data_IF_245111653357
#
_entry.id   IF_245111653357
#
_cell.length_a   1.000
_cell.length_b   1.000
_cell.length_c   1.000
_cell.angle_alpha   90.00
_cell.angle_beta   90.00
_cell.angle_gamma   90.00
#
_symmetry.space_group_name_H-M   'P 1'
#
loop_
_entity.id
_entity.type
_entity.pdbx_description
1 polymer ?
#
# COMPACT_ATOMS: atom_id res chain seq x y z
N UNK A 1 -9.70 -18.39 14.02
CA UNK A 1 -8.07 -17.64 14.05
C UNK A 1 -8.68 -16.19 12.53
N UNK A 2 -9.57 -15.69 12.92
CA UNK A 2 -10.58 -14.60 11.93
C UNK A 2 -9.29 -14.02 11.11
N UNK A 3 -8.61 -14.36 10.40
CA UNK A 3 -7.55 -13.65 9.13
C UNK A 3 -8.44 -12.43 9.09
N UNK A 4 -8.15 -11.05 8.99
CA UNK A 4 -9.60 -10.00 8.14
C UNK A 4 -9.24 -10.64 7.05
N UNK A 5 -10.60 -10.44 6.49
CA UNK A 5 -11.15 -10.51 5.11
C UNK A 5 -10.51 -9.04 4.34
N UNK A 6 -10.93 -8.22 4.96
CA UNK A 6 -10.76 -6.40 4.97
C UNK A 6 -8.98 -6.14 4.53
N UNK A 7 -8.83 -5.28 3.76
CA UNK A 7 -7.34 -4.43 3.92
C UNK A 7 -7.48 -3.95 5.33
N UNK A 8 -6.43 -4.08 5.96
CA UNK A 8 -6.02 -3.58 7.13
C UNK A 8 -6.01 -2.13 7.33
N UNK A 9 -5.30 -1.31 6.37
CA UNK A 9 -5.18 -0.33 6.01
C UNK A 9 -5.84 1.10 5.75
N UNK A 10 -7.29 0.26 5.26
CA UNK A 10 -8.51 1.14 5.16
C UNK A 10 -10.12 0.08 5.42
N UNK A 11 -10.13 -0.99 5.94
CA UNK A 11 -11.32 -1.61 6.39
C UNK A 11 -12.24 -1.29 5.42
N UNK A 12 -12.37 -1.19 4.11
CA UNK A 12 -13.41 -0.58 3.59
C UNK A 12 -13.69 -2.09 2.28
N UNK A 13 -12.20 -2.70 1.65
CA UNK A 13 -12.45 -3.86 0.56
C UNK A 13 -11.67 -4.74 1.03
N UNK A 14 -12.00 -6.10 0.01
CA UNK A 14 -11.25 -7.24 0.64
C UNK A 14 -9.90 -7.16 0.51
N UNK A 15 -8.92 -7.40 1.25
CA UNK A 15 -7.35 -7.75 1.13
C UNK A 15 -7.20 -8.02 -0.44
N UNK A 16 -6.12 -7.63 -0.95
CA UNK A 16 -5.86 -7.98 -2.07
C UNK A 16 -4.63 -7.01 -2.32
N UNK A 17 -3.52 -7.48 -2.90
CA UNK A 17 -2.53 -7.47 -3.73
C UNK A 17 -2.84 -5.60 -4.04
N UNK A 18 -3.49 -6.06 -5.31
CA UNK A 18 -3.71 -5.23 -6.21
C UNK A 18 -4.55 -4.00 -5.27
N UNK A 19 -5.14 -4.57 -4.74
CA UNK A 19 -5.94 -3.20 -3.47
C UNK A 19 -5.18 -2.72 -3.25
N UNK A 20 -4.14 -3.76 -2.11
CA UNK A 20 -3.24 -2.82 -0.70
C UNK A 20 -2.32 -2.63 -1.38
N UNK A 21 -1.64 -2.37 -2.36
CA UNK A 21 -0.61 -1.65 -3.03
C UNK A 21 -0.80 -0.51 -3.81
N UNK A 22 -1.62 -0.47 -4.47
CA UNK A 22 -2.73 0.46 -5.51
C UNK A 22 -3.92 1.27 -4.83
N UNK A 23 -5.06 0.58 -5.54
CA UNK A 23 -6.46 0.57 -5.31
C UNK A 23 -6.97 1.12 -3.43
N UNK A 24 -6.24 1.04 -2.60
CA UNK A 24 -6.26 1.02 -1.10
C UNK A 24 -6.17 2.82 -1.23
N UNK A 25 -7.07 3.24 -0.21
CA UNK A 25 -7.03 4.91 -0.32
C UNK A 25 -5.32 5.43 0.44
N UNK A 26 -5.35 4.24 1.12
CA UNK A 26 -3.95 4.89 1.69
C UNK A 26 -3.06 5.11 0.64
N UNK A 27 -2.93 4.00 0.41
CA UNK A 27 -2.22 3.54 -1.27
C UNK A 27 -2.00 4.56 -2.21
N UNK A 28 -3.17 5.08 -2.27
CA UNK A 28 -3.69 6.21 -3.41
C UNK A 28 -2.97 7.17 -3.01
N UNK A 29 -3.42 7.70 -1.86
CA UNK A 29 -2.81 8.95 -1.15
C UNK A 29 -1.14 9.08 -1.40
N UNK A 30 -0.49 7.99 -1.21
CA UNK A 30 0.97 7.39 -1.03
C UNK A 30 1.12 8.03 -2.40
N UNK A 31 0.89 7.11 -3.62
CA UNK A 31 1.00 7.19 -5.08
C UNK A 31 1.03 8.55 -5.56
N UNK A 32 0.21 9.52 -5.45
CA UNK A 32 -0.61 10.75 -5.09
C UNK A 32 0.64 11.72 -4.97
N UNK A 33 1.26 11.49 -3.84
CA UNK A 33 2.55 11.94 -3.44
C UNK A 33 3.55 12.13 -4.42
N UNK A 34 3.62 11.06 -4.74
CA UNK A 34 4.94 10.83 -5.45
C UNK A 34 4.69 10.85 -7.33
N UNK A 35 3.89 11.58 -7.45
CA UNK A 35 2.82 12.54 -9.05
C UNK A 35 3.64 11.35 -10.07
N UNK A 36 2.86 10.47 -10.07
CA UNK A 36 3.13 8.95 -10.99
C UNK A 36 3.27 10.18 -12.51
N UNK A 37 3.77 9.87 -13.41
CA UNK A 37 3.78 10.90 -15.10
C UNK A 37 3.06 10.20 -15.79
N UNK A 38 2.26 9.16 -15.41
CA UNK A 38 1.58 8.25 -16.39
C UNK A 38 -0.64 8.59 -16.25
N UNK A 39 -0.88 9.00 -16.83
CA UNK A 39 -2.56 9.50 -16.34
C UNK A 39 -3.35 8.55 -15.65
N UNK A 40 -3.91 8.70 -14.48
CA UNK A 40 -4.58 8.87 -13.43
C UNK A 40 -5.50 6.91 -13.97
N UNK A 41 -5.79 7.09 -15.10
CA UNK A 41 -6.47 6.57 -15.89
C UNK A 41 -5.59 5.09 -16.37
N UNK A 42 -4.36 5.12 -16.55
CA UNK A 42 -3.46 4.58 -16.88
C UNK A 42 -2.92 3.56 -15.51
N UNK A 43 -2.29 4.70 -14.84
CA UNK A 43 -1.93 4.16 -13.28
C UNK A 43 -2.57 3.05 -12.82
N UNK A 44 -4.22 3.46 -12.67
CA UNK A 44 -5.35 2.89 -11.45
C UNK A 44 -6.01 2.59 -12.38
N UNK A 45 -6.25 2.13 -13.60
CA UNK A 45 -7.09 1.59 -14.36
C UNK A 45 -6.17 0.02 -14.96
N UNK A 46 -5.36 0.05 -15.26
CA UNK A 46 -4.63 -1.57 -15.97
C UNK A 46 -4.43 -2.28 -14.93
N UNK A 47 -4.39 -3.75 -15.04
CA UNK A 47 -4.28 -4.96 -14.51
C UNK A 47 -2.81 -4.75 -13.91
N UNK A 48 -2.72 -5.99 -12.69
CA UNK A 48 -1.59 -6.02 -12.04
C UNK A 48 -0.37 -6.15 -12.95
N UNK A 49 -0.26 -6.78 -13.32
CA UNK A 49 1.26 -7.36 -14.22
C UNK A 49 1.04 -6.08 -15.23
N UNK A 50 0.49 -5.87 -16.02
CA UNK A 50 0.72 -4.70 -16.84
C UNK A 50 1.15 -3.45 -16.05
N UNK A 51 -0.06 -2.88 -14.68
CA UNK A 51 1.00 -2.14 -13.57
C UNK A 51 2.30 -1.96 -13.51
N UNK A 52 3.00 -2.99 -12.88
CA UNK A 52 3.90 -3.33 -12.44
C UNK A 52 4.86 -3.17 -13.98
N UNK A 53 4.59 -3.62 -14.90
CA UNK A 53 5.39 -4.01 -16.16
C UNK A 53 6.18 -2.83 -16.71
N UNK A 54 4.72 -1.26 -16.45
CA UNK A 54 4.92 -0.27 -17.04
C UNK A 54 5.64 0.85 -16.23
N UNK A 55 5.28 0.79 -15.06
CA UNK A 55 6.01 1.32 -14.00
C UNK A 55 7.65 0.76 -14.02
N UNK A 56 7.98 -0.53 -13.55
CA UNK A 56 9.41 -1.27 -13.58
C UNK A 56 10.05 -1.07 -14.89
N UNK A 57 9.60 -0.20 -15.92
CA UNK A 57 10.40 -0.31 -17.62
C UNK A 57 10.24 1.28 -17.80
N UNK A 58 9.59 1.65 -16.68
CA UNK A 58 9.77 4.05 -17.32
C UNK A 58 11.27 3.93 -17.08
N UNK A 59 11.38 4.90 -18.22
CA UNK A 59 12.72 5.47 -18.45
C UNK A 59 12.61 6.94 -17.61
N UNK A 60 11.53 7.18 -17.11
CA UNK A 60 10.98 8.63 -16.82
C UNK A 60 11.82 9.11 -15.44
N UNK A 61 12.18 10.10 -15.49
CA UNK A 61 12.81 10.72 -13.70
C UNK A 61 11.47 10.71 -13.03
N UNK A 62 11.56 10.46 -12.04
CA UNK A 62 10.49 10.85 -10.94
C UNK A 62 10.52 12.50 -10.16
N UNK A 63 8.96 13.00 -9.99
CA UNK A 63 9.17 14.24 -9.85
C UNK A 63 9.65 14.48 -8.44
N UNK A 64 10.36 15.56 -8.13
CA UNK A 64 11.09 16.29 -7.33
C UNK A 64 12.36 15.05 -6.61
N UNK A 65 12.45 14.09 -7.52
CA UNK A 65 14.22 13.71 -7.02
C UNK A 65 14.73 13.80 -8.38
N UNK A 66 15.97 13.31 -8.86
CA UNK A 66 16.91 12.76 -9.60
C UNK A 66 17.14 11.26 -9.67
N UNK A 67 16.19 10.11 -9.39
CA UNK A 67 15.86 8.75 -9.69
C UNK A 67 14.99 8.38 -10.52
N UNK A 68 15.75 7.47 -11.47
CA UNK A 68 14.70 6.82 -12.32
C UNK A 68 13.52 5.99 -11.48
N UNK A 69 12.20 6.68 -12.24
CA UNK A 69 11.07 5.99 -11.85
C UNK A 69 10.81 4.06 -11.79
N UNK A 70 11.66 3.64 -12.74
CA UNK A 70 12.18 2.33 -12.09
C UNK A 70 12.80 1.77 -11.06
N UNK A 71 13.50 2.82 -10.44
CA UNK A 71 14.22 2.12 -10.00
C UNK A 71 12.99 2.78 -8.55
N UNK A 72 12.41 4.47 -8.88
CA UNK A 72 11.99 4.79 -7.23
C UNK A 72 10.62 3.72 -7.29
N UNK A 73 10.24 3.38 -7.90
CA UNK A 73 8.52 2.21 -8.00
C UNK A 73 9.02 1.25 -7.08
N UNK A 74 9.77 0.26 -7.60
CA UNK A 74 9.59 -0.94 -6.61
C UNK A 74 10.04 -0.59 -5.08
N UNK A 75 10.97 0.51 -4.74
CA UNK A 75 10.97 0.95 -3.36
C UNK A 75 9.96 1.61 -2.83
N UNK A 76 8.93 2.34 -3.35
CA UNK A 76 7.99 2.63 -3.41
C UNK A 76 6.86 1.71 -2.82
N UNK A 77 6.77 0.87 -3.76
CA UNK A 77 5.46 -0.60 -3.21
C UNK A 77 6.26 -1.66 -2.56
N UNK A 78 7.66 -1.99 -2.00
CA UNK A 78 8.06 -2.49 -0.89
C UNK A 78 7.77 -1.59 0.23
N UNK A 79 7.71 -0.07 0.32
CA UNK A 79 7.75 0.78 1.62
C UNK A 79 5.77 0.85 1.79
N UNK A 80 4.81 0.53 0.65
CA UNK A 80 3.94 0.34 1.27
C UNK A 80 3.40 -0.77 1.51
N UNK A 81 3.97 -1.99 1.34
CA UNK A 81 3.99 -3.20 2.25
C UNK A 81 4.75 -3.21 3.27
N UNK A 82 5.36 -3.12 3.51
CA UNK A 82 6.45 -2.90 5.24
C UNK A 82 4.85 -1.79 5.87
N UNK A 83 4.67 -0.74 5.17
CA UNK A 83 3.21 -0.43 6.62
C UNK A 83 2.16 -0.76 6.45
N UNK A 84 1.58 -1.70 5.54
CA UNK A 84 0.83 -2.45 5.93
C UNK A 84 0.95 -3.76 6.90
N UNK A 85 2.29 -3.75 6.66
CA UNK A 85 2.60 -4.76 7.69
C UNK A 85 2.54 -4.43 9.04
N UNK A 86 3.04 -3.37 9.13
CA UNK A 86 3.16 -3.04 10.90
C UNK A 86 1.61 -2.64 11.34
N UNK A 87 0.57 -1.94 9.90
CA UNK A 87 -0.41 -1.81 10.69
C UNK A 87 -1.22 -3.07 10.74
N UNK A 88 -0.66 -4.16 9.99
CA UNK A 88 -1.73 -5.62 10.60
C UNK A 88 -0.95 -6.22 11.82
N UNK A 89 0.35 -6.00 12.13
CA UNK A 89 0.55 -6.55 13.03
C UNK A 89 0.88 -5.60 14.31
N UNK A 90 0.91 -4.22 14.00
CA UNK A 90 0.58 -3.09 15.16
C UNK A 90 -1.01 -3.38 16.09
N UNK A 91 -1.75 -3.80 15.70
CA UNK A 91 -3.03 -4.13 15.97
C UNK A 91 -3.29 -5.33 16.34
N UNK A 92 -2.45 -5.94 16.26
CA UNK A 92 -2.31 -7.29 16.77
C UNK A 92 -1.72 -7.15 18.27
N UNK A 93 -0.99 -6.56 18.35
CA UNK A 93 -0.76 -6.15 19.78
C UNK A 93 -1.45 -5.14 20.41
N UNK A 94 -2.03 -4.16 20.30
CA UNK A 94 -3.33 -3.77 20.27
C UNK A 94 -4.23 -4.36 20.84
N UNK A 95 -4.77 -5.78 20.79
CA UNK A 95 -5.87 -6.63 21.03
C UNK A 95 -5.32 -7.62 21.92
N UNK A 96 -4.27 -7.78 22.23
CA UNK A 96 -3.58 -8.29 23.40
C UNK A 96 -3.40 -7.36 24.66
N UNK A 97 -3.57 -6.26 24.90
CA UNK A 97 -4.02 -5.29 25.93
C UNK A 97 -5.14 -4.84 26.15
N UNK A 98 -6.43 -5.33 25.05
CA UNK A 98 -8.07 -4.99 25.73
C UNK A 98 -8.70 -6.12 26.41
N UNK A 99 -7.47 -7.43 26.87
CA UNK A 99 -7.55 -8.06 27.51
C UNK A 99 -7.24 -8.02 29.17
N UNK A 100 -6.96 -7.04 29.17
CA UNK A 100 -5.46 -6.84 31.03
C UNK A 100 -6.80 -5.40 31.47
N UNK A 101 -7.79 -5.12 31.08
CA UNK A 101 -8.64 -4.01 31.52
C UNK A 101 -9.84 -4.66 32.12
N UNK A 102 -10.21 -6.41 31.92
CA UNK A 102 -11.44 -6.74 32.19
C UNK A 102 -11.26 -7.59 33.98
N UNK A 103 -9.89 -6.97 34.81
CA UNK A 103 -10.18 -7.86 35.77
C UNK A 103 -9.48 -6.75 36.72
N UNK A 104 -9.98 -5.72 37.61
CA UNK A 104 -9.99 -4.99 38.89
C UNK A 104 -9.54 -5.98 40.42
N UNK A 105 -8.90 -5.41 41.54
CA UNK A 105 -9.33 -5.62 41.90
C UNK A 105 -10.71 -4.10 42.15
#
# INVERSE_FOLDING_TARGET
>A
MDIPFLCPMCNNAPETITHTLRDCPTAQMFWNSLNPHFPKSLFYGASLLNWLKLNCQSSKISPGSNIDWSILFPFALWSLWIHRNSVAFDRAHNHQDLKAVTLGP
#
